data_IF_608372073628
#
_entry.id   IF_608372073628
#
_cell.length_a   1.000
_cell.length_b   1.000
_cell.length_c   1.000
_cell.angle_alpha   90.00
_cell.angle_beta   90.00
_cell.angle_gamma   90.00
#
_symmetry.space_group_name_H-M   'P 1'
#
loop_
_entity.id
_entity.type
_entity.pdbx_description
1 polymer ?
#
# COMPACT_ATOMS: atom_id res chain seq x y z
N UNK A 1 -14.95 -71.83 0.88
CA UNK A 1 -13.94 -71.26 1.09
C UNK A 1 -14.50 -70.27 1.98
N UNK A 2 -14.12 -70.60 3.50
CA UNK A 2 -12.98 -71.14 4.52
C UNK A 2 -12.10 -69.74 4.45
N UNK A 3 -11.63 -69.39 6.09
CA UNK A 3 -12.59 -69.57 7.13
C UNK A 3 -12.89 -68.26 7.47
N UNK A 4 -13.82 -67.50 8.43
CA UNK A 4 -14.24 -68.11 9.78
C UNK A 4 -12.85 -68.26 10.68
N UNK A 5 -13.05 -67.98 11.94
CA UNK A 5 -13.87 -67.60 12.88
C UNK A 5 -13.53 -67.08 14.43
N UNK A 6 -14.27 -65.87 14.79
CA UNK A 6 -15.03 -66.12 16.00
C UNK A 6 -14.33 -65.71 17.25
N UNK A 7 -14.72 -64.47 17.71
CA UNK A 7 -15.22 -64.95 19.43
C UNK A 7 -16.55 -63.66 19.86
N UNK A 8 -17.70 -63.92 20.05
CA UNK A 8 -18.57 -63.07 20.44
C UNK A 8 -18.96 -63.42 21.49
N UNK A 9 -19.58 -63.04 22.54
CA UNK A 9 -20.17 -63.22 24.17
C UNK A 9 -19.19 -63.69 24.80
N UNK A 10 -19.60 -63.96 26.29
CA UNK A 10 -20.68 -62.68 26.58
C UNK A 10 -20.37 -62.81 28.36
N UNK A 11 -20.55 -61.72 28.98
CA UNK A 11 -21.33 -61.88 30.99
C UNK A 11 -21.52 -60.38 31.08
N UNK A 12 -22.69 -60.35 31.30
CA UNK A 12 -24.00 -59.45 32.09
C UNK A 12 -23.21 -59.22 33.18
N UNK A 13 -23.51 -57.96 34.04
CA UNK A 13 -23.69 -57.56 35.10
C UNK A 13 -23.06 -56.32 35.69
N UNK A 14 -23.49 -55.67 36.77
CA UNK A 14 -23.51 -54.38 36.40
C UNK A 14 -22.82 -53.97 37.75
N UNK A 15 -21.71 -52.46 37.52
CA UNK A 15 -21.60 -51.71 39.43
C UNK A 15 -20.53 -50.61 38.71
N UNK A 16 -21.16 -49.18 38.89
CA UNK A 16 -20.19 -48.08 39.53
C UNK A 16 -19.91 -47.70 38.78
N UNK A 17 -21.57 -46.52 37.56
CA UNK A 17 -21.23 -45.08 37.78
C UNK A 17 -21.19 -44.33 39.15
N UNK A 18 -20.47 -43.62 39.37
CA UNK A 18 -20.18 -42.60 40.57
C UNK A 18 -18.67 -42.30 41.15
N UNK A 19 -17.65 -41.90 40.45
CA UNK A 19 -16.38 -41.40 40.26
C UNK A 19 -15.60 -40.05 39.76
N UNK A 20 -16.80 -40.27 38.32
CA UNK A 20 -16.02 -39.19 37.32
C UNK A 20 -16.33 -37.92 37.80
N UNK A 21 -17.08 -37.44 38.24
CA UNK A 21 -17.11 -36.05 38.87
C UNK A 21 -16.49 -35.74 40.25
N UNK A 22 -15.97 -36.72 41.16
CA UNK A 22 -14.99 -35.77 42.10
C UNK A 22 -13.20 -35.84 41.60
N UNK A 23 -13.20 -36.60 40.85
CA UNK A 23 -11.56 -36.58 40.40
C UNK A 23 -11.31 -35.32 39.37
N UNK A 24 -12.69 -34.42 39.13
CA UNK A 24 -12.39 -33.38 38.37
C UNK A 24 -12.20 -31.97 38.94
N UNK A 25 -13.05 -32.43 40.31
CA UNK A 25 -12.87 -30.88 41.24
C UNK A 25 -11.38 -30.86 42.10
N UNK A 26 -10.90 -32.25 42.56
CA UNK A 26 -9.79 -31.76 43.20
C UNK A 26 -8.65 -31.32 41.84
N UNK A 27 -8.75 -31.77 41.02
CA UNK A 27 -7.61 -31.15 39.89
C UNK A 27 -7.17 -29.71 39.82
N UNK A 28 -9.09 -28.95 39.97
CA UNK A 28 -9.09 -27.74 39.58
C UNK A 28 -8.63 -26.85 40.79
N UNK A 29 -8.64 -27.64 42.18
CA UNK A 29 -8.26 -26.66 43.63
C UNK A 29 -6.56 -26.64 43.79
N UNK A 30 -6.10 -27.83 42.72
CA UNK A 30 -4.25 -27.53 43.58
C UNK A 30 -3.72 -26.19 42.27
N UNK A 31 -4.51 -26.11 40.87
CA UNK A 31 -4.03 -24.88 39.97
C UNK A 31 -4.04 -23.65 40.46
N UNK A 32 -5.01 -23.37 41.55
CA UNK A 32 -4.87 -22.17 41.72
C UNK A 32 -3.93 -21.77 43.00
N UNK A 33 -3.69 -22.28 43.84
CA UNK A 33 -2.60 -22.31 44.40
C UNK A 33 -1.14 -21.92 44.56
N UNK A 34 -0.24 -21.78 42.95
CA UNK A 34 0.87 -22.11 42.49
C UNK A 34 1.06 -21.16 42.13
N UNK A 35 0.55 -19.73 41.54
CA UNK A 35 1.04 -18.83 40.45
C UNK A 35 1.60 -17.55 41.16
N UNK A 36 2.70 -16.98 41.17
CA UNK A 36 2.66 -15.64 41.90
C UNK A 36 2.38 -14.26 41.10
N UNK A 37 1.35 -13.62 41.92
CA UNK A 37 0.59 -12.28 41.88
C UNK A 37 1.61 -11.03 41.50
N UNK A 38 2.04 -11.15 39.87
CA UNK A 38 2.49 -10.01 39.24
C UNK A 38 2.35 -11.07 37.28
N UNK A 39 1.78 -10.27 36.65
CA UNK A 39 2.01 -10.16 35.05
C UNK A 39 1.30 -11.20 34.16
N UNK A 40 0.16 -11.53 34.73
CA UNK A 40 -0.78 -12.77 33.55
C UNK A 40 -1.48 -11.99 32.80
N UNK A 41 -1.89 -10.70 32.86
CA UNK A 41 -2.96 -10.28 32.28
C UNK A 41 -2.94 -9.70 31.01
N UNK A 42 -1.29 -10.03 29.88
CA UNK A 42 -1.05 -9.52 28.83
C UNK A 42 -1.18 -11.02 28.17
N UNK A 43 -0.77 -11.97 28.42
CA UNK A 43 -1.20 -13.72 27.59
C UNK A 43 -2.55 -13.94 28.23
N UNK A 44 -3.63 -13.62 28.75
CA UNK A 44 -4.53 -13.73 28.93
C UNK A 44 -5.50 -13.10 28.31
N UNK A 45 -5.10 -11.98 27.98
CA UNK A 45 -5.55 -11.58 26.60
C UNK A 45 -5.61 -11.53 24.87
N UNK A 46 -4.48 -12.06 24.72
CA UNK A 46 -4.34 -12.71 23.33
C UNK A 46 -4.73 -13.89 23.15
N UNK A 47 -4.56 -14.82 24.05
CA UNK A 47 -5.34 -16.47 24.38
C UNK A 47 -6.70 -15.90 24.28
N UNK A 48 -7.48 -14.59 24.68
CA UNK A 48 -8.65 -14.83 24.83
C UNK A 48 -9.29 -14.50 23.45
N UNK A 49 -8.58 -13.53 22.63
CA UNK A 49 -8.79 -12.89 21.28
C UNK A 49 -8.42 -14.68 20.62
N UNK A 50 -7.77 -15.00 20.37
CA UNK A 50 -7.33 -16.49 20.00
C UNK A 50 -8.84 -16.91 20.08
N UNK A 51 -8.71 -17.24 21.10
CA UNK A 51 -10.13 -18.37 21.75
C UNK A 51 -11.65 -17.47 21.10
N UNK A 52 -11.84 -15.97 21.10
CA UNK A 52 -12.99 -15.61 20.51
C UNK A 52 -13.06 -15.84 19.18
N UNK A 53 -11.76 -15.98 18.42
CA UNK A 53 -11.70 -16.08 16.86
C UNK A 53 -12.15 -17.51 16.47
N UNK A 54 -11.78 -18.88 17.04
CA UNK A 54 -11.91 -20.23 17.38
C UNK A 54 -14.03 -20.10 17.35
N UNK A 55 -14.29 -19.69 18.46
CA UNK A 55 -15.47 -19.63 18.66
C UNK A 55 -16.70 -18.88 17.85
N UNK A 56 -16.25 -17.91 16.67
CA UNK A 56 -17.23 -17.39 16.06
C UNK A 56 -16.76 -18.38 15.19
N UNK A 57 -15.96 -18.92 14.40
CA UNK A 57 -15.52 -19.94 13.71
C UNK A 57 -15.72 -21.75 13.70
N UNK A 58 -16.50 -22.34 15.39
CA UNK A 58 -17.27 -23.43 15.56
C UNK A 58 -18.64 -22.99 15.30
N UNK A 59 -18.79 -22.10 16.56
CA UNK A 59 -20.72 -21.86 16.10
C UNK A 59 -21.33 -20.62 15.32
N UNK A 60 -20.65 -20.34 14.44
CA UNK A 60 -21.76 -19.52 13.31
C UNK A 60 -21.96 -20.29 12.40
N UNK A 61 -22.79 -21.10 12.34
CA UNK A 61 -23.39 -21.95 10.84
C UNK A 61 -23.88 -20.72 9.75
N UNK A 62 -22.68 -20.68 9.14
CA UNK A 62 -23.14 -20.13 7.93
C UNK A 62 -22.40 -20.16 7.07
N UNK A 63 -22.73 -21.64 5.96
CA UNK A 63 -22.68 -21.97 4.93
C UNK A 63 -22.05 -21.27 3.98
N UNK A 64 -20.66 -21.24 3.77
CA UNK A 64 -19.56 -20.51 2.80
C UNK A 64 -20.41 -20.80 1.63
N UNK A 65 -20.95 -19.88 0.56
CA UNK A 65 -21.14 -20.52 -0.55
C UNK A 65 -19.89 -19.99 -1.07
N UNK A 66 -19.53 -21.22 -1.77
CA UNK A 66 -18.70 -20.63 -2.76
C UNK A 66 -18.38 -19.87 -3.65
N UNK A 67 -17.87 -18.73 -3.15
CA UNK A 67 -18.31 -17.53 -4.04
C UNK A 67 -17.02 -17.26 -5.12
N UNK A 68 -16.52 -17.49 -6.58
CA UNK A 68 -15.31 -17.48 -6.99
C UNK A 68 -14.88 -15.69 -6.96
N UNK A 69 -13.86 -16.06 -5.60
CA UNK A 69 -12.91 -14.31 -5.33
C UNK A 69 -12.86 -13.40 -6.34
N UNK A 70 -13.22 -12.30 -6.69
CA UNK A 70 -11.83 -11.88 -7.63
C UNK A 70 -10.73 -10.88 -6.53
N UNK A 71 -9.66 -11.19 -7.32
CA UNK A 71 -8.76 -10.82 -7.45
C UNK A 71 -8.14 -9.46 -6.30
N UNK A 72 -9.01 -8.64 -5.69
CA UNK A 72 -9.10 -7.47 -4.75
C UNK A 72 -8.99 -7.88 -3.42
N UNK A 73 -9.03 -8.63 -2.37
CA UNK A 73 -8.61 -8.81 -1.44
C UNK A 73 -7.74 -10.00 -1.66
N UNK A 74 -6.12 -9.63 -1.40
CA UNK A 74 -5.13 -10.17 -1.28
C UNK A 74 -5.22 -11.21 0.40
N UNK A 75 -5.60 -12.58 0.43
CA UNK A 75 -5.13 -12.66 1.95
C UNK A 75 -3.58 -12.52 2.12
N UNK A 76 -3.04 -11.73 2.36
CA UNK A 76 -1.83 -11.38 3.27
C UNK A 76 -1.51 -12.39 4.87
N UNK A 77 -1.12 -13.35 4.61
CA UNK A 77 -0.89 -14.49 5.97
C UNK A 77 0.50 -13.89 6.55
N UNK A 78 0.14 -12.89 7.35
CA UNK A 78 1.60 -12.55 8.00
C UNK A 78 1.15 -11.41 8.50
N UNK A 79 0.36 -11.60 9.39
CA UNK A 79 -0.32 -10.94 11.24
C UNK A 79 0.06 -11.06 12.26
N UNK A 80 1.47 -11.32 12.29
CA UNK A 80 2.25 -11.18 13.12
C UNK A 80 3.36 -9.58 13.65
N UNK A 81 2.51 -8.84 14.25
CA UNK A 81 3.41 -7.92 14.52
C UNK A 81 3.11 -6.87 14.36
N UNK A 82 2.11 -5.93 14.36
CA UNK A 82 1.36 -4.84 14.30
C UNK A 82 2.24 -4.00 15.26
N UNK A 83 2.39 -2.84 15.39
CA UNK A 83 3.29 -1.76 16.23
C UNK A 83 1.80 -1.23 17.30
N UNK A 84 3.05 -1.69 18.81
CA UNK A 84 2.19 -1.62 19.59
C UNK A 84 1.47 0.38 19.93
N UNK A 85 0.84 0.53 19.50
CA UNK A 85 0.02 1.79 19.64
C UNK A 85 -0.46 1.76 21.33
N UNK A 86 0.24 3.44 21.96
CA UNK A 86 0.07 3.81 23.39
C UNK A 86 -1.62 4.27 23.77
N UNK A 87 -2.08 2.79 24.34
CA UNK A 87 -3.21 2.50 24.89
C UNK A 87 -3.81 3.71 25.36
N UNK A 88 -4.90 4.31 25.01
CA UNK A 88 -5.57 5.83 25.20
C UNK A 88 -6.30 5.38 26.68
N UNK A 89 -5.97 6.74 27.50
CA UNK A 89 -6.12 6.48 29.18
C UNK A 89 -7.24 6.61 29.15
N UNK A 90 -7.91 5.86 30.31
CA UNK A 90 -9.38 5.67 31.00
C UNK A 90 -10.07 7.38 31.11
N UNK A 91 -9.58 8.83 31.16
CA UNK A 91 -10.07 9.48 30.83
C UNK A 91 -10.54 10.08 29.41
N UNK A 92 -9.45 9.95 28.21
CA UNK A 92 -9.93 9.92 26.65
C UNK A 92 -10.82 8.90 26.50
N UNK A 93 -10.55 7.91 27.16
CA UNK A 93 -11.76 6.88 26.36
C UNK A 93 -13.04 7.43 27.06
N UNK A 94 -13.48 7.83 28.26
CA UNK A 94 -14.63 8.36 28.43
C UNK A 94 -15.31 9.64 28.11
N UNK A 95 -14.20 10.56 27.49
CA UNK A 95 -14.70 11.93 26.33
C UNK A 95 -14.86 11.40 25.48
N UNK A 96 -13.98 10.12 24.64
CA UNK A 96 -14.60 9.68 23.44
C UNK A 96 -15.95 8.90 23.45
N UNK A 97 -16.39 8.13 24.42
CA UNK A 97 -17.78 7.81 24.59
C UNK A 97 -19.00 9.04 25.12
N UNK A 98 -18.29 9.93 25.31
CA UNK A 98 -19.54 11.50 25.40
C UNK A 98 -19.78 11.79 24.37
N UNK A 99 -18.44 11.80 23.29
CA UNK A 99 -18.23 12.58 21.80
C UNK A 99 -19.59 11.56 21.30
N UNK A 100 -19.92 10.31 21.00
CA UNK A 100 -20.25 9.52 20.34
C UNK A 100 -21.83 9.61 21.23
N UNK A 101 -21.76 9.61 22.21
CA UNK A 101 -23.07 9.75 22.69
C UNK A 101 -23.98 11.56 21.92
N UNK A 102 -23.19 12.25 22.01
CA UNK A 102 -23.43 13.60 21.52
C UNK A 102 -23.82 13.54 19.99
N UNK A 103 -22.93 12.39 19.02
CA UNK A 103 -22.70 12.54 17.84
C UNK A 103 -24.29 11.87 17.51
N UNK A 104 -24.71 10.86 18.05
CA UNK A 104 -26.28 9.81 18.25
C UNK A 104 -26.77 10.88 18.79
N UNK A 105 -27.00 11.43 18.78
CA UNK A 105 -28.37 12.65 19.17
C UNK A 105 -28.16 13.83 18.39
N UNK A 106 -27.11 14.06 18.06
CA UNK A 106 -27.07 15.45 16.97
C UNK A 106 -27.63 14.37 15.80
N UNK A 107 -27.25 13.58 15.26
CA UNK A 107 -28.10 12.77 14.27
C UNK A 107 -29.48 13.08 14.16
N UNK A 108 -30.20 11.84 15.40
CA UNK A 108 -31.57 12.19 15.50
C UNK A 108 -32.33 13.05 14.98
N UNK A 109 -31.25 14.40 15.68
CA UNK A 109 -31.35 15.72 15.61
C UNK A 109 -31.45 16.15 14.21
N UNK A 110 -31.09 15.01 13.30
CA UNK A 110 -30.87 16.15 11.81
C UNK A 110 -29.72 16.29 11.64
N UNK A 111 -28.93 16.87 12.31
CA UNK A 111 -27.30 17.73 12.50
C UNK A 111 -26.22 16.58 12.01
N UNK A 112 -26.26 16.21 10.72
CA UNK A 112 -25.30 15.31 10.31
C UNK A 112 -23.97 15.39 9.89
N UNK A 113 -23.98 17.00 9.57
CA UNK A 113 -22.41 17.54 9.99
C UNK A 113 -21.77 17.42 10.97
N UNK A 114 -22.74 17.98 12.22
CA UNK A 114 -21.97 18.23 13.53
C UNK A 114 -21.80 16.60 14.05
N UNK A 115 -22.92 15.72 13.94
CA UNK A 115 -22.55 14.15 14.13
C UNK A 115 -21.11 13.66 13.42
N UNK A 116 -20.79 13.87 12.49
CA UNK A 116 -19.72 13.74 11.45
C UNK A 116 -18.59 14.40 12.45
N UNK A 117 -18.49 15.83 12.77
CA UNK A 117 -17.48 16.47 13.42
C UNK A 117 -17.30 15.67 14.54
N UNK A 118 -18.28 15.53 15.57
CA UNK A 118 -18.02 14.99 16.72
C UNK A 118 -17.78 13.66 16.64
N UNK A 119 -17.55 12.49 15.81
CA UNK A 119 -17.37 11.22 15.57
C UNK A 119 -15.86 11.60 15.40
N UNK A 120 -15.44 12.17 14.31
CA UNK A 120 -13.76 12.25 13.77
C UNK A 120 -13.10 12.53 15.48
N UNK A 121 -13.62 13.66 15.95
CA UNK A 121 -13.21 14.12 17.50
C UNK A 121 -13.13 12.92 18.30
N UNK A 122 -14.72 12.04 18.47
CA UNK A 122 -13.99 10.57 19.38
C UNK A 122 -13.08 9.89 18.65
N UNK A 123 -12.51 9.71 17.20
CA UNK A 123 -11.72 8.75 16.63
C UNK A 123 -10.24 9.41 17.19
N UNK A 124 -10.30 10.75 17.34
CA UNK A 124 -8.87 11.50 17.43
C UNK A 124 -8.07 10.85 19.08
N UNK A 125 -9.33 11.02 19.79
CA UNK A 125 -9.34 10.70 21.41
C UNK A 125 -9.11 8.78 21.34
N UNK A 126 -9.69 7.85 20.49
CA UNK A 126 -9.74 6.83 20.52
C UNK A 126 -9.64 5.86 19.28
N UNK A 127 -8.67 5.99 18.61
CA UNK A 127 -8.58 5.50 17.07
C UNK A 127 -9.09 4.37 16.93
N UNK A 128 -9.04 3.12 17.90
CA UNK A 128 -10.01 1.98 17.63
C UNK A 128 -11.24 2.16 18.67
N UNK A 129 -11.91 2.81 18.24
CA UNK A 129 -13.54 2.52 18.62
C UNK A 129 -14.20 2.66 17.61
N UNK A 130 -14.26 0.88 17.94
CA UNK A 130 -15.21 0.39 17.16
C UNK A 130 -16.61 0.40 16.44
N UNK A 131 -17.71 1.58 17.95
CA UNK A 131 -18.65 1.82 17.67
C UNK A 131 -18.67 3.68 16.73
N UNK A 132 -18.02 3.98 16.80
CA UNK A 132 -17.80 5.35 16.35
C UNK A 132 -17.30 5.20 15.18
N UNK A 133 -16.31 4.36 14.55
CA UNK A 133 -15.77 3.73 13.23
C UNK A 133 -17.38 3.46 12.38
N UNK A 134 -18.26 2.31 12.85
CA UNK A 134 -19.32 2.21 12.57
C UNK A 134 -20.45 3.35 12.56
N UNK A 135 -20.38 4.17 13.13
CA UNK A 135 -21.65 5.47 12.84
C UNK A 135 -20.60 5.70 12.12
N UNK A 136 -19.84 6.78 12.04
CA UNK A 136 -19.23 7.41 11.09
C UNK A 136 -19.56 6.68 9.60
N UNK A 137 -19.19 5.34 9.69
CA UNK A 137 -19.19 4.83 8.30
C UNK A 137 -20.64 4.63 7.77
N UNK A 138 -21.71 4.77 8.89
CA UNK A 138 -23.17 4.93 7.91
C UNK A 138 -23.71 6.39 7.48
N UNK A 139 -22.67 7.51 8.45
CA UNK A 139 -23.00 8.94 7.81
C UNK A 139 -22.50 9.09 6.70
N UNK A 140 -21.31 8.63 6.01
CA UNK A 140 -20.49 8.24 4.88
C UNK A 140 -20.93 7.81 3.53
N UNK A 141 -21.55 6.91 4.19
CA UNK A 141 -22.81 6.26 3.08
C UNK A 141 -24.18 6.97 2.64
N UNK A 142 -24.31 7.60 3.97
CA UNK A 142 -25.56 8.94 3.69
C UNK A 142 -24.80 9.54 2.67
N UNK A 143 -24.49 10.40 2.82
CA UNK A 143 -23.24 10.95 1.83
C UNK A 143 -22.42 10.51 0.57
N UNK A 144 -22.76 9.32 0.59
CA UNK A 144 -22.76 8.16 -1.06
C UNK A 144 -21.16 8.45 -0.84
N UNK A 145 -20.15 8.80 -0.04
CA UNK A 145 -18.51 8.21 0.53
C UNK A 145 -18.77 6.75 0.36
N UNK A 146 -18.61 5.56 -0.11
CA UNK A 146 -18.88 4.31 -0.14
C UNK A 146 -17.91 4.05 -0.05
N UNK A 147 -16.29 4.76 -0.70
CA UNK A 147 -15.27 3.56 -0.53
C UNK A 147 -14.72 4.37 1.21
N UNK A 148 -14.81 5.24 1.59
CA UNK A 148 -14.28 5.61 2.68
C UNK A 148 -15.34 4.92 4.14
N UNK A 149 -16.56 4.42 3.74
CA UNK A 149 -17.63 3.91 4.40
C UNK A 149 -17.08 2.66 4.81
N UNK A 150 -16.54 1.69 3.72
CA UNK A 150 -16.51 0.93 3.81
C UNK A 150 -14.88 0.35 4.35
N UNK A 151 -13.93 1.23 4.11
CA UNK A 151 -12.58 1.45 4.96
C UNK A 151 -12.98 1.21 6.59
N UNK A 152 -13.95 2.28 7.09
CA UNK A 152 -13.74 2.27 8.17
C UNK A 152 -14.88 0.58 8.95
N UNK A 153 -15.44 0.64 8.05
CA UNK A 153 -16.08 -0.96 8.66
C UNK A 153 -14.97 -2.21 8.60
N UNK A 154 -14.49 -2.03 7.72
CA UNK A 154 -12.92 -3.18 7.43
C UNK A 154 -11.95 -2.85 8.49
N UNK A 155 -11.83 -1.90 8.91
CA UNK A 155 -11.41 -1.07 10.67
C UNK A 155 -11.79 -1.22 11.34
N UNK A 156 -13.16 -1.41 11.77
CA UNK A 156 -13.59 -1.82 12.97
C UNK A 156 -14.06 -3.03 13.05
N UNK A 157 -13.89 -4.51 12.06
CA UNK A 157 -13.82 -5.59 11.71
C UNK A 157 -12.44 -6.16 11.89
N UNK A 158 -11.36 -5.36 11.46
CA UNK A 158 -9.76 -5.49 12.16
C UNK A 158 -9.83 -5.82 13.26
N UNK A 159 -10.09 -4.66 14.58
CA UNK A 159 -10.18 -4.72 15.80
C UNK A 159 -11.74 -5.42 16.86
N UNK A 160 -12.74 -5.72 16.06
CA UNK A 160 -13.54 -6.30 16.53
C UNK A 160 -14.08 -7.23 15.48
N UNK A 161 -13.66 -8.73 15.03
CA UNK A 161 -14.50 -9.58 13.99
C UNK A 161 -15.45 -10.09 13.92
N UNK A 162 -16.08 -9.91 15.27
CA UNK A 162 -17.87 -10.28 15.50
C UNK A 162 -18.22 -9.26 15.44
N UNK A 163 -18.22 -8.20 15.06
CA UNK A 163 -19.06 -7.08 15.51
C UNK A 163 -20.21 -7.19 14.34
N UNK A 164 -21.31 -7.60 14.36
CA UNK A 164 -22.60 -7.99 13.63
C UNK A 164 -22.80 -6.57 12.28
N UNK A 165 -22.52 -5.14 13.29
CA UNK A 165 -22.78 -4.18 12.52
C UNK A 165 -22.38 -3.91 11.26
N UNK A 166 -20.96 -3.87 11.84
CA UNK A 166 -20.11 -3.88 10.73
C UNK A 166 -19.84 -4.93 9.75
N UNK A 167 -20.62 -5.75 10.03
CA UNK A 167 -20.13 -7.14 9.10
C UNK A 167 -21.33 -7.31 8.31
N UNK A 168 -22.34 -6.32 8.82
CA UNK A 168 -23.32 -6.52 7.54
C UNK A 168 -23.58 -5.04 6.92
N UNK A 169 -23.02 -4.34 7.29
CA UNK A 169 -22.43 -3.01 6.80
C UNK A 169 -21.51 -3.72 5.44
N UNK A 170 -20.06 -4.15 5.71
CA UNK A 170 -19.38 -4.93 4.99
C UNK A 170 -19.78 -5.41 3.76
N UNK A 171 -20.49 -6.09 4.34
CA UNK A 171 -20.89 -7.59 2.70
C UNK A 171 -22.03 -6.69 2.15
N UNK A 172 -22.60 -5.27 2.04
CA UNK A 172 -23.05 -5.04 1.34
C UNK A 172 -21.83 -3.73 0.29
N UNK A 173 -20.88 -2.77 1.44
CA UNK A 173 -20.70 -2.19 0.85
C UNK A 173 -19.27 -2.79 -0.33
N UNK A 174 -18.72 -3.86 0.24
CA UNK A 174 -17.21 -4.80 -0.38
C UNK A 174 -17.83 -4.50 -1.65
N UNK A 175 -18.75 -5.31 -2.38
CA UNK A 175 -18.89 -5.84 -3.87
C UNK A 175 -19.27 -4.17 -4.31
N UNK A 176 -19.68 -3.50 -3.65
CA UNK A 176 -20.17 -1.87 -4.58
C UNK A 176 -18.41 -1.25 -4.73
N UNK A 177 -17.84 -1.47 -3.56
CA UNK A 177 -15.94 -1.27 -3.91
C UNK A 177 -15.29 -1.88 -4.65
N UNK A 178 -15.21 -2.92 -4.67
CA UNK A 178 -14.86 -3.67 -5.92
C UNK A 178 -15.12 -3.32 -7.46
N UNK A 179 -16.35 -2.51 -7.11
CA UNK A 179 -17.29 -2.39 -8.79
C UNK A 179 -16.65 -1.27 -8.91
N UNK A 180 -16.31 -0.29 -8.44
CA UNK A 180 -15.38 1.06 -8.25
C UNK A 180 -14.11 1.22 -8.87
N UNK A 181 -13.53 0.61 -7.38
CA UNK A 181 -12.06 -0.13 -8.10
C UNK A 181 -11.73 -0.26 -9.38
N UNK A 182 -12.68 -1.24 -9.75
CA UNK A 182 -12.66 -2.15 -11.03
C UNK A 182 -12.85 -1.30 -12.18
N UNK A 183 -13.64 -0.17 -12.09
CA UNK A 183 -14.43 0.48 -12.75
C UNK A 183 -13.49 2.11 -13.31
N UNK A 184 -12.56 2.71 -12.21
CA UNK A 184 -11.42 2.83 -12.44
C UNK A 184 -10.57 2.99 -12.90
N UNK A 185 -9.80 1.12 -12.67
CA UNK A 185 -9.07 0.19 -13.83
C UNK A 185 -9.12 0.19 -15.00
N UNK A 186 -10.73 0.60 -15.69
CA UNK A 186 -11.06 0.69 -17.37
C UNK A 186 -10.94 1.62 -17.42
N UNK A 187 -11.35 3.01 -16.82
CA UNK A 187 -10.84 4.17 -17.35
C UNK A 187 -9.11 4.38 -17.72
N UNK A 188 -8.62 3.59 -16.47
CA UNK A 188 -6.92 4.29 -17.06
C UNK A 188 -6.82 3.15 -17.84
N UNK A 189 -7.18 2.52 -18.35
CA UNK A 189 -6.85 1.53 -19.44
C UNK A 189 -7.39 2.34 -20.85
N UNK A 190 -8.82 2.51 -20.63
CA UNK A 190 -8.78 3.54 -21.55
C UNK A 190 -7.82 4.92 -21.98
N UNK A 191 -7.41 5.67 -21.14
CA UNK A 191 -6.51 6.70 -21.00
C UNK A 191 -4.90 6.02 -21.88
N UNK A 192 -4.61 4.97 -21.42
CA UNK A 192 -3.54 3.86 -21.76
C UNK A 192 -3.84 4.04 -23.13
N UNK A 193 -4.37 3.07 -23.92
CA UNK A 193 -4.86 3.04 -25.27
C UNK A 193 -4.94 3.83 -26.08
N UNK A 194 -5.09 5.23 -25.43
CA UNK A 194 -5.36 6.22 -26.08
C UNK A 194 -4.10 6.90 -26.58
N UNK A 195 -3.18 7.10 -25.04
CA UNK A 195 -1.87 7.17 -25.04
C UNK A 195 -1.14 6.45 -26.50
N UNK A 196 -1.28 5.49 -26.20
CA UNK A 196 -0.75 4.53 -27.59
C UNK A 196 -0.57 4.45 -28.29
N UNK A 197 -2.00 5.45 -28.71
CA UNK A 197 -2.37 5.32 -29.87
C UNK A 197 -1.65 6.58 -31.07
N UNK A 198 -1.31 7.59 -30.05
CA UNK A 198 -0.14 8.71 -30.66
C UNK A 198 0.88 7.96 -31.09
N UNK A 199 1.31 8.66 -31.99
CA UNK A 199 2.50 7.94 -33.16
C UNK A 199 3.58 8.37 -32.24
N UNK A 200 4.76 7.80 -32.17
CA UNK A 200 5.99 7.70 -31.45
C UNK A 200 7.09 9.03 -31.57
N UNK A 201 6.96 9.08 -33.14
CA UNK A 201 7.33 10.36 -33.53
C UNK A 201 6.66 11.72 -32.99
N UNK A 202 5.56 11.71 -32.23
CA UNK A 202 4.85 12.52 -32.37
C UNK A 202 5.73 13.90 -31.23
N UNK A 203 6.24 14.96 -32.17
CA UNK A 203 7.69 15.58 -31.23
C UNK A 203 6.77 16.30 -30.23
N UNK A 204 5.31 16.91 -30.02
CA UNK A 204 4.61 17.28 -28.51
C UNK A 204 4.79 15.95 -27.56
N UNK A 205 4.43 14.74 -27.51
CA UNK A 205 4.72 13.85 -26.82
C UNK A 205 6.40 13.58 -26.35
N UNK A 206 7.49 13.83 -27.61
CA UNK A 206 8.88 13.37 -26.53
C UNK A 206 9.39 14.49 -25.84
N UNK A 207 8.57 15.93 -26.13
CA UNK A 207 8.85 17.18 -25.26
C UNK A 207 7.93 16.97 -24.17
N UNK A 208 7.20 16.72 -23.54
CA UNK A 208 6.45 16.37 -22.79
C UNK A 208 6.97 15.05 -22.05
N UNK A 209 7.83 14.26 -22.38
CA UNK A 209 8.49 12.54 -22.01
C UNK A 209 9.61 13.72 -21.56
N UNK A 210 10.22 14.38 -22.04
CA UNK A 210 11.38 14.56 -21.52
C UNK A 210 11.37 16.07 -20.44
N UNK A 211 10.25 16.44 -20.80
CA UNK A 211 9.91 17.65 -19.27
C UNK A 211 9.36 16.65 -18.23
N UNK A 212 8.79 15.68 -18.02
CA UNK A 212 8.30 14.51 -17.27
C UNK A 212 9.68 13.96 -16.79
N UNK A 213 10.56 13.52 -17.22
CA UNK A 213 11.53 13.11 -16.61
C UNK A 213 12.75 13.72 -15.62
N UNK A 214 12.70 15.44 -15.81
CA UNK A 214 13.07 15.88 -14.80
C UNK A 214 11.96 16.52 -13.57
N UNK A 215 10.88 16.44 -13.92
CA UNK A 215 9.76 16.22 -13.03
C UNK A 215 10.01 15.31 -12.08
N UNK A 216 9.74 13.92 -12.60
CA UNK A 216 10.02 12.70 -11.71
C UNK A 216 11.06 12.88 -10.82
N UNK A 217 12.46 13.07 -10.67
CA UNK A 217 13.58 13.40 -10.17
C UNK A 217 13.45 14.05 -9.30
N UNK A 218 12.79 15.70 -9.61
CA UNK A 218 12.24 16.48 -8.86
C UNK A 218 11.89 16.04 -7.83
N UNK A 219 9.90 15.52 -8.09
CA UNK A 219 9.28 14.94 -6.82
C UNK A 219 9.80 13.91 -6.19
N UNK A 220 10.41 12.92 -6.53
CA UNK A 220 10.85 11.71 -6.11
C UNK A 220 12.14 12.12 -4.90
N UNK A 221 12.88 13.06 -5.27
CA UNK A 221 14.10 13.43 -3.76
C UNK A 221 13.00 14.29 -3.33
N UNK A 222 12.63 15.24 -3.62
CA UNK A 222 11.60 16.21 -2.76
C UNK A 222 10.52 15.89 -2.06
N UNK A 223 10.11 14.76 -1.88
CA UNK A 223 9.48 13.91 -0.99
C UNK A 223 10.48 13.35 0.02
N UNK A 224 11.53 13.02 0.22
CA UNK A 224 12.45 12.82 1.19
C UNK A 224 13.13 13.97 2.10
N UNK A 225 12.90 15.48 1.01
CA UNK A 225 13.37 16.63 2.15
C UNK A 225 14.05 16.79 1.43
N UNK A 226 14.74 16.65 0.10
CA UNK A 226 15.62 17.48 -0.47
C UNK A 226 15.17 19.13 -1.03
N UNK A 227 16.01 19.81 -0.82
CA UNK A 227 15.58 21.09 -1.23
C UNK A 227 16.20 21.81 -2.71
N UNK A 228 16.66 21.00 -3.42
CA UNK A 228 16.56 21.90 -5.06
C UNK A 228 15.36 21.94 -5.85
N UNK A 229 15.33 22.93 -6.32
CA UNK A 229 14.40 23.42 -7.40
C UNK A 229 14.20 22.63 -8.90
N UNK A 230 13.10 22.79 -8.89
CA UNK A 230 13.10 22.32 -10.57
C UNK A 230 14.25 22.41 -11.55
N UNK A 231 14.46 23.99 -11.66
CA UNK A 231 15.41 24.59 -12.34
C UNK A 231 16.90 24.07 -11.85
N UNK A 232 17.48 23.88 -10.76
CA UNK A 232 18.51 23.79 -10.08
C UNK A 232 18.64 21.95 -10.71
N UNK A 233 17.94 21.21 -10.35
CA UNK A 233 18.29 19.58 -10.94
C UNK A 233 18.45 19.53 -12.44
N UNK A 234 17.57 20.08 -13.48
CA UNK A 234 17.76 20.44 -14.57
C UNK A 234 19.23 20.51 -14.96
N UNK A 235 19.76 21.65 -14.21
CA UNK A 235 20.98 22.04 -14.69
C UNK A 235 21.81 21.42 -14.26
N UNK A 236 21.71 20.42 -12.90
CA UNK A 236 22.84 19.68 -12.37
C UNK A 236 22.93 18.61 -13.74
N UNK A 237 21.62 18.19 -14.03
CA UNK A 237 21.47 16.76 -14.71
C UNK A 237 21.99 17.04 -15.91
N UNK A 238 21.72 18.48 -16.75
CA UNK A 238 22.09 18.60 -18.28
C UNK A 238 23.35 18.81 -18.33
N UNK A 239 24.04 20.19 -17.64
CA UNK A 239 25.71 20.54 -17.00
C UNK A 239 26.70 19.70 -16.51
N UNK A 240 26.65 19.30 -15.63
CA UNK A 240 27.24 18.27 -14.71
C UNK A 240 27.73 19.29 -14.06
N UNK A 241 27.31 20.54 -13.70
CA UNK A 241 27.85 22.01 -12.70
C UNK A 241 27.02 21.31 -11.63
N UNK A 242 28.01 21.85 -10.33
CA UNK A 242 27.25 21.95 -8.76
C UNK A 242 26.85 23.30 -9.24
N UNK A 243 25.26 23.36 -8.18
CA UNK A 243 24.43 24.98 -8.04
C UNK A 243 25.34 25.31 -6.64
N UNK A 244 25.78 26.31 -6.47
CA UNK A 244 26.50 26.87 -5.68
C UNK A 244 25.18 27.24 -4.48
N UNK A 245 25.73 27.46 -2.99
CA UNK A 245 25.29 26.94 -2.15
C UNK A 245 24.44 26.11 -1.79
N UNK A 246 24.58 25.13 -2.34
CA UNK A 246 23.33 23.92 -1.78
C UNK A 246 24.41 23.24 -1.77
N UNK A 247 23.26 21.80 -0.90
CA UNK A 247 24.40 20.69 -0.48
C UNK A 247 24.53 19.77 -0.90
N UNK A 248 26.21 19.33 -1.52
CA UNK A 248 26.59 18.43 -2.76
C UNK A 248 25.75 17.38 -2.18
N UNK A 249 25.58 16.47 -0.96
CA UNK A 249 24.34 15.54 -1.00
C UNK A 249 23.03 15.59 -1.48
N UNK A 250 22.67 16.59 -1.10
CA UNK A 250 21.19 16.76 -1.89
C UNK A 250 21.43 16.84 -3.49
N UNK A 251 22.57 17.16 -4.39
CA UNK A 251 22.79 16.86 -5.84
C UNK A 251 23.27 15.68 -6.17
N UNK A 252 23.60 14.63 -4.70
CA UNK A 252 24.33 13.47 -5.32
C UNK A 252 23.09 12.87 -5.76
N UNK A 253 22.19 13.22 -4.35
CA UNK A 253 20.82 12.37 -4.72
C UNK A 253 19.72 12.39 -6.23
N UNK A 254 19.71 13.47 -6.42
CA UNK A 254 19.58 14.24 -7.44
C UNK A 254 20.08 13.04 -9.05
N UNK A 255 21.28 13.26 -8.73
CA UNK A 255 22.45 12.23 -9.88
C UNK A 255 22.20 11.10 -9.61
N UNK A 256 22.09 10.42 -8.77
CA UNK A 256 21.97 9.48 -8.24
C UNK A 256 20.60 8.55 -8.69
N UNK A 257 18.89 9.37 -8.89
CA UNK A 257 18.01 8.88 -9.55
C UNK A 257 18.16 8.92 -10.82
N UNK A 258 19.04 10.17 -11.56
CA UNK A 258 19.72 9.71 -13.13
C UNK A 258 19.73 9.30 -13.56
N UNK A 259 20.74 8.36 -12.67
CA UNK A 259 21.74 7.00 -13.16
C UNK A 259 20.94 5.96 -13.29
N UNK A 260 20.24 5.72 -12.55
CA UNK A 260 19.03 4.62 -11.54
C UNK A 260 17.78 4.68 -12.90
N UNK A 261 17.50 5.73 -13.62
CA UNK A 261 16.36 5.29 -14.67
C UNK A 261 17.11 5.23 -15.83
N UNK A 262 18.34 5.81 -16.23
CA UNK A 262 19.01 5.26 -17.49
C UNK A 262 19.53 4.07 -17.31
N UNK A 263 19.83 3.30 -16.21
CA UNK A 263 20.10 1.88 -16.16
C UNK A 263 18.60 1.13 -16.69
N UNK A 264 17.85 1.44 -15.47
CA UNK A 264 16.39 1.25 -15.73
C UNK A 264 15.83 1.04 -17.38
N UNK A 265 16.19 2.52 -18.28
CA UNK A 265 15.91 2.29 -19.49
C UNK A 265 16.13 1.62 -20.53
N UNK A 266 17.31 1.27 -20.13
CA UNK A 266 18.29 1.09 -20.76
C UNK A 266 18.97 -0.72 -20.83
N UNK A 267 18.74 -0.97 -19.60
CA UNK A 267 18.82 -2.21 -19.29
C UNK A 267 18.03 -3.70 -18.92
N UNK A 268 16.90 -2.61 -18.00
CA UNK A 268 15.91 -3.71 -17.44
C UNK A 268 14.47 -3.87 -18.43
N UNK A 269 14.21 -2.73 -18.92
CA UNK A 269 12.61 -2.64 -20.14
C UNK A 269 13.65 -3.65 -21.34
N UNK A 270 14.84 -3.52 -21.55
CA UNK A 270 15.12 -3.67 -22.68
C UNK A 270 15.26 -5.56 -22.65
N UNK A 271 15.38 -6.16 -21.33
CA UNK A 271 15.61 -7.90 -20.70
C UNK A 271 13.91 -8.22 -20.71
N UNK A 272 14.16 -9.22 -21.84
CA UNK A 272 13.13 -9.75 -21.14
C UNK A 272 13.63 -11.01 -19.94
N UNK A 273 12.67 -11.40 -19.39
CA UNK A 273 12.96 -12.68 -17.98
C UNK A 273 12.59 -11.77 -16.54
N UNK A 274 12.51 -12.62 -15.68
CA UNK A 274 12.17 -12.03 -14.04
C UNK A 274 13.10 -10.77 -13.55
N UNK A 275 12.02 -9.94 -12.62
CA UNK A 275 12.96 -9.51 -11.90
C UNK A 275 13.83 -10.03 -11.14
N UNK A 276 14.70 -10.15 -10.14
CA UNK A 276 15.78 -10.97 -9.57
C UNK A 276 16.32 -9.70 -8.55
N UNK A 277 16.45 -10.25 -6.97
CA UNK A 277 16.94 -9.37 -6.07
C UNK A 277 18.09 -8.36 -6.88
N UNK A 278 19.28 -8.79 -7.40
CA UNK A 278 20.14 -8.06 -8.05
C UNK A 278 19.82 -7.11 -8.50
N UNK A 279 18.89 -7.07 -9.63
CA UNK A 279 17.95 -5.86 -10.02
C UNK A 279 17.86 -5.11 -9.29
N UNK A 280 16.92 -4.84 -8.30
CA UNK A 280 16.67 -4.07 -6.92
C UNK A 280 18.02 -3.76 -6.24
N UNK A 281 19.21 -4.44 -6.10
CA UNK A 281 20.60 -4.17 -5.77
C UNK A 281 20.96 -3.34 -6.49
N UNK A 282 21.25 -3.23 -7.96
CA UNK A 282 21.58 -2.67 -8.81
C UNK A 282 21.15 -1.30 -9.06
N UNK A 283 19.33 -1.40 -8.93
CA UNK A 283 19.17 0.35 -8.70
C UNK A 283 19.32 0.45 -7.42
N UNK A 284 19.04 0.13 -6.24
CA UNK A 284 19.58 1.03 -5.66
C UNK A 284 20.95 1.42 -5.59
N UNK A 285 22.00 0.70 -5.59
CA UNK A 285 23.35 0.89 -6.28
C UNK A 285 23.35 2.19 -6.94
N UNK A 286 22.80 2.11 -7.62
CA UNK A 286 22.50 3.95 -8.00
C UNK A 286 22.21 5.02 -7.95
N UNK A 287 21.02 4.58 -6.89
CA UNK A 287 20.50 5.79 -6.54
C UNK A 287 21.29 6.47 -5.18
N UNK A 288 21.57 5.65 -4.40
CA UNK A 288 22.45 5.89 -3.40
C UNK A 288 24.16 6.22 -3.66
N UNK A 289 24.64 5.92 -4.65
CA UNK A 289 25.82 5.40 -4.67
C UNK A 289 26.96 6.97 -5.07
N UNK A 290 26.55 7.61 -5.46
CA UNK A 290 27.21 9.10 -5.03
C UNK A 290 26.94 10.32 -4.23
N UNK A 291 26.09 9.38 -3.24
CA UNK A 291 25.03 10.20 -1.92
C UNK A 291 25.91 9.35 -0.77
N UNK A 292 26.09 7.85 -0.92
CA UNK A 292 26.82 6.65 0.47
C UNK A 292 27.13 5.66 -0.75
N UNK A 293 28.53 5.72 -1.20
CA UNK A 293 28.69 4.62 -2.34
C UNK A 293 29.19 3.74 -0.86
N UNK A 294 29.50 3.67 0.05
CA UNK A 294 30.08 2.22 0.69
C UNK A 294 27.97 1.27 1.40
N UNK A 295 27.19 2.40 1.58
CA UNK A 295 25.95 1.71 1.70
C UNK A 295 25.13 0.95 0.32
N UNK A 296 25.43 1.79 -0.90
CA UNK A 296 24.93 1.85 -2.04
C UNK A 296 25.07 0.07 -2.52
N UNK A 297 23.50 -0.42 -2.37
CA UNK A 297 23.38 -1.89 -3.36
C UNK A 297 23.54 -2.89 -2.10
N UNK A 298 23.78 -2.57 -1.15
CA UNK A 298 23.88 -3.31 0.24
C UNK A 298 22.38 -3.82 1.03
N UNK A 299 22.50 -4.32 1.65
CA UNK A 299 21.72 -4.60 2.90
C UNK A 299 21.92 -4.15 3.83
N UNK A 300 20.97 -3.82 4.68
CA UNK A 300 21.66 -3.20 5.82
C UNK A 300 21.69 -4.20 6.58
N UNK A 301 22.70 -3.81 7.69
CA UNK A 301 22.98 -5.02 8.90
C UNK A 301 22.66 -4.26 10.67
N UNK A 302 22.19 -3.35 10.68
CA UNK A 302 21.38 -2.77 11.63
C UNK A 302 19.61 -2.67 11.52
N UNK A 303 19.34 -2.87 13.01
CA UNK A 303 18.01 -2.56 12.60
C UNK A 303 17.48 -0.98 12.80
N UNK A 304 16.46 -0.14 11.97
CA UNK A 304 15.79 0.64 11.53
C UNK A 304 14.25 0.77 12.12
N UNK A 305 13.87 2.07 12.66
CA UNK A 305 12.82 2.83 12.75
C UNK A 305 12.14 3.41 12.02
N UNK A 306 10.98 3.06 11.54
CA UNK A 306 10.39 4.18 10.28
C UNK A 306 9.24 4.61 10.66
N UNK A 307 9.33 5.93 11.29
CA UNK A 307 7.60 6.59 11.61
C UNK A 307 7.41 5.38 12.70
N UNK A 308 6.40 5.03 12.80
CA UNK A 308 5.48 3.84 13.38
C UNK A 308 6.07 2.44 13.30
N UNK A 309 6.77 2.03 12.15
CA UNK A 309 6.73 0.77 11.32
C UNK A 309 8.43 0.33 11.99
N UNK A 310 8.01 -1.05 12.31
CA UNK A 310 9.27 -1.71 12.62
C UNK A 310 9.86 -2.51 11.82
N UNK A 311 10.52 -2.33 10.41
CA UNK A 311 10.65 -3.72 9.48
C UNK A 311 11.22 -4.41 10.15
N UNK A 312 11.26 -5.72 9.24
CA UNK A 312 11.81 -7.21 9.97
C UNK A 312 13.59 -7.03 10.00
N UNK A 313 13.75 -8.26 10.97
CA UNK A 313 15.09 -7.75 11.54
C UNK A 313 15.97 -8.04 10.61
N UNK A 314 17.20 -7.46 10.28
CA UNK A 314 18.68 -7.51 9.16
C UNK A 314 18.67 -8.87 8.62
N UNK A 315 18.60 -9.81 10.05
CA UNK A 315 19.47 -11.51 9.51
C UNK A 315 17.87 -12.02 8.81
N UNK A 316 16.79 -11.40 8.24
CA UNK A 316 15.42 -11.92 7.88
C UNK A 316 15.77 -11.45 6.25
N UNK A 317 16.64 -10.34 6.16
CA UNK A 317 16.27 -9.39 4.83
C UNK A 317 16.35 -10.25 3.79
N UNK A 318 17.75 -11.10 3.85
CA UNK A 318 17.52 -11.80 2.42
C UNK A 318 16.53 -12.79 2.02
N UNK A 319 15.83 -13.49 3.07
CA UNK A 319 14.26 -14.29 3.21
C UNK A 319 13.24 -13.21 2.38
N UNK A 320 13.06 -12.57 2.88
CA UNK A 320 12.10 -11.18 2.84
C UNK A 320 12.26 -10.62 1.41
N UNK A 321 13.50 -10.35 0.70
CA UNK A 321 13.66 -10.42 -0.67
C UNK A 321 13.80 -11.21 -1.44
N UNK A 322 13.67 -12.55 -1.32
CA UNK A 322 13.40 -13.69 -1.91
C UNK A 322 12.14 -14.06 -2.36
N UNK A 323 11.45 -13.99 -0.73
CA UNK A 323 10.07 -13.81 -1.34
C UNK A 323 9.25 -12.98 -2.06
N UNK A 324 9.98 -11.71 -1.84
CA UNK A 324 9.29 -10.48 -3.37
C UNK A 324 9.34 -10.75 -4.11
N UNK A 325 10.55 -11.07 -4.81
CA UNK A 325 10.78 -11.34 -5.93
C UNK A 325 9.94 -12.88 -6.78
N UNK A 326 9.96 -13.97 -5.59
CA UNK A 326 9.31 -15.27 -5.78
C UNK A 326 8.22 -14.61 -6.00
N UNK A 327 6.84 -13.82 -5.26
CA UNK A 327 5.65 -13.16 -5.18
C UNK A 327 5.77 -11.96 -6.75
N UNK A 328 7.02 -11.54 -6.81
CA UNK A 328 6.69 -10.67 -8.52
C UNK A 328 6.65 -11.16 -9.51
N UNK A 329 7.54 -12.63 -9.37
CA UNK A 329 7.05 -13.81 -10.78
C UNK A 329 6.35 -14.06 -10.64
N UNK A 330 5.22 -14.59 -9.37
CA UNK A 330 4.41 -15.45 -9.56
C UNK A 330 3.16 -15.33 -10.53
N UNK A 331 2.39 -16.57 -11.17
CA UNK A 331 1.54 -16.19 -11.79
C UNK A 331 0.21 -15.42 -11.07
N UNK A 332 0.22 -15.33 -9.93
CA UNK A 332 -0.90 -14.60 -9.12
C UNK A 332 -0.50 -13.51 -9.22
N UNK A 333 0.96 -12.78 -9.23
CA UNK A 333 0.70 -11.27 -9.82
C UNK A 333 0.71 -10.82 -10.91
N UNK A 334 1.19 -11.54 -12.18
CA UNK A 334 1.04 -11.52 -13.08
C UNK A 334 -0.43 -11.82 -13.70
N UNK A 335 -1.74 -11.68 -12.78
CA UNK A 335 -2.99 -11.50 -13.02
C UNK A 335 -3.38 -10.67 -12.86
N UNK A 336 -2.39 -9.77 -11.67
CA UNK A 336 -3.63 -8.80 -11.13
C UNK A 336 -3.42 -7.91 -12.24
N UNK A 337 -3.85 -6.39 -11.74
CA UNK A 337 -4.06 -5.18 -12.65
C UNK A 337 -2.74 -4.40 -13.01
N UNK A 338 -1.90 -4.54 -13.73
CA UNK A 338 -0.49 -3.63 -14.03
C UNK A 338 -0.44 -2.52 -12.52
N UNK A 339 -1.09 -1.84 -12.49
CA UNK A 339 -1.61 -0.51 -11.52
C UNK A 339 -1.27 -1.05 -9.70
N UNK A 340 -2.10 -2.06 -9.83
CA UNK A 340 -2.30 -2.63 -8.77
C UNK A 340 -1.38 -3.80 -7.99
N UNK A 341 -0.47 -4.39 -9.03
CA UNK A 341 0.66 -4.64 -8.73
C UNK A 341 2.09 -3.98 -8.71
N UNK A 342 2.48 -3.02 -9.41
CA UNK A 342 3.47 -1.94 -9.12
C UNK A 342 2.63 -1.40 -7.92
N UNK A 343 1.65 -0.47 -7.17
CA UNK A 343 1.73 -0.64 -5.79
C UNK A 343 1.64 -1.33 -4.85
N UNK A 344 1.00 -2.84 -4.83
CA UNK A 344 2.02 -3.79 -4.14
C UNK A 344 3.08 -3.74 -4.18
N UNK A 345 3.75 -3.99 -4.90
CA UNK A 345 5.22 -4.09 -5.23
C UNK A 345 6.22 -3.37 -4.40
N UNK A 346 5.38 -1.63 -4.68
CA UNK A 346 6.31 -0.48 -3.82
C UNK A 346 5.88 -0.73 -2.78
N UNK A 347 4.81 -1.33 -1.80
CA UNK A 347 4.59 -1.23 -0.27
C UNK A 347 5.14 -2.04 0.07
N UNK A 348 4.97 -3.32 -0.94
CA UNK A 348 6.52 -4.52 0.16
C UNK A 348 7.13 -4.67 0.35
N UNK A 349 8.14 -3.66 -0.89
CA UNK A 349 9.82 -2.94 -0.82
C UNK A 349 10.03 -1.84 0.77
N UNK A 350 9.14 -0.89 0.75
CA UNK A 350 8.89 0.13 1.71
C UNK A 350 8.68 -1.03 2.89
N UNK A 351 7.99 -1.95 3.02
CA UNK A 351 7.63 -2.52 4.42
C UNK A 351 8.71 -3.37 4.94
N UNK A 352 9.75 -4.57 3.90
CA UNK A 352 11.01 -4.91 4.03
C UNK A 352 11.62 -4.15 4.85
N UNK A 353 11.59 -2.62 3.62
CA UNK A 353 12.80 -1.64 4.26
C UNK A 353 14.08 -2.32 4.71
N UNK A 354 14.82 -2.92 2.99
CA UNK A 354 15.98 -3.53 3.31
C UNK A 354 17.33 -2.97 3.10
N UNK A 355 17.41 -1.48 2.97
CA UNK A 355 18.26 -0.41 2.92
C UNK A 355 18.57 0.27 4.00
N UNK A 356 19.74 1.07 4.27
CA UNK A 356 20.00 1.77 5.41
C UNK A 356 18.94 3.24 4.86
N UNK A 357 19.44 3.94 3.49
CA UNK A 357 18.47 4.72 2.79
C UNK A 357 17.99 4.45 1.97
N UNK A 358 17.55 5.50 0.78
CA UNK A 358 17.01 4.91 -0.47
C UNK A 358 15.82 4.53 -0.71
N UNK A 359 15.28 3.40 0.58
CA UNK A 359 14.16 2.72 0.50
C UNK A 359 12.77 3.35 -0.61
N UNK A 360 12.86 4.32 -0.42
CA UNK A 360 11.46 5.39 -0.77
C UNK A 360 11.70 5.16 -2.31
N UNK A 361 13.12 6.07 -2.58
CA UNK A 361 13.12 6.34 -4.25
C UNK A 361 13.43 4.93 -4.95
N UNK A 362 14.06 3.27 -4.75
CA UNK A 362 14.33 2.29 -4.82
C UNK A 362 13.02 2.17 -5.27
N UNK A 363 11.71 2.41 -4.37
CA UNK A 363 10.28 1.72 -4.67
C UNK A 363 9.35 2.23 -5.10
N UNK A 364 9.63 3.09 -5.68
CA UNK A 364 9.33 4.26 -6.77
C UNK A 364 9.77 3.83 -8.17
N UNK A 365 10.87 3.51 -8.11
CA UNK A 365 11.38 3.40 -9.61
C UNK A 365 11.48 2.09 -9.83
N UNK A 366 11.21 0.75 -8.68
CA UNK A 366 10.60 -0.41 -8.89
C UNK A 366 9.58 -0.52 -9.27
N UNK A 367 8.07 -0.17 -8.62
CA UNK A 367 6.94 0.78 -9.46
C UNK A 367 6.75 1.62 -10.67
N UNK A 368 7.84 2.27 -11.10
CA UNK A 368 7.53 2.44 -12.46
C UNK A 368 8.38 1.42 -13.58
N UNK A 369 9.56 0.76 -12.59
CA UNK A 369 9.38 -0.18 -13.60
C UNK A 369 8.53 -1.11 -14.26
N UNK A 370 7.79 -1.86 -13.14
CA UNK A 370 7.12 -2.39 -13.40
C UNK A 370 5.26 -2.28 -14.04
N UNK A 371 5.07 -0.69 -14.55
CA UNK A 371 4.46 -0.27 -15.08
C UNK A 371 5.07 0.22 -16.74
N UNK A 372 6.20 0.52 -16.68
CA UNK A 372 6.68 0.17 -17.88
C UNK A 372 6.57 -0.91 -18.75
N UNK A 373 7.08 -1.82 -17.79
CA UNK A 373 7.21 -3.26 -18.75
C UNK A 373 5.81 -3.95 -19.41
N UNK A 374 4.51 -3.21 -18.10
CA UNK A 374 3.16 -3.32 -18.42
C UNK A 374 2.76 -2.21 -19.70
N UNK A 375 3.73 -1.43 -20.03
CA UNK A 375 3.63 -0.43 -21.15
C UNK A 375 2.53 0.59 -20.48
N UNK A 376 2.93 1.05 -19.73
CA UNK A 376 2.24 2.13 -18.58
C UNK A 376 3.24 3.55 -19.02
N UNK A 377 2.83 4.64 -18.76
CA UNK A 377 4.41 5.67 -18.84
C UNK A 377 4.56 5.70 -16.85
N UNK A 378 5.87 5.94 -16.81
CA UNK A 378 6.81 6.16 -15.82
C UNK A 378 5.20 7.28 -15.00
N UNK A 379 5.00 7.06 -13.44
CA UNK A 379 4.23 8.11 -13.02
C UNK A 379 5.06 8.55 -12.05
N UNK A 380 4.41 10.12 -11.50
CA UNK A 380 5.53 10.70 -10.46
C UNK A 380 4.45 10.71 -9.34
N UNK A 381 4.43 10.45 -7.90
CA UNK A 381 4.08 10.75 -7.07
C UNK A 381 4.25 12.19 -6.74
N UNK A 382 3.56 13.41 -6.32
CA UNK A 382 3.98 14.99 -6.39
C UNK A 382 4.24 15.10 -4.71
N UNK A 383 5.46 15.91 -4.81
CA UNK A 383 5.63 16.36 -3.37
C UNK A 383 4.69 16.78 -2.39
N UNK A 384 3.61 17.53 -3.15
CA UNK A 384 2.83 17.88 -2.50
C UNK A 384 2.08 16.81 -2.24
N UNK A 385 1.88 15.37 -2.97
CA UNK A 385 1.00 14.43 -1.73
C UNK A 385 1.73 13.90 -0.78
N UNK A 386 2.49 14.82 -0.57
CA UNK A 386 3.40 13.59 0.82
C UNK A 386 2.69 13.64 1.64
N UNK A 387 1.90 14.09 2.15
CA UNK A 387 0.92 13.25 3.46
C UNK A 387 -0.23 12.37 2.76
N UNK A 388 -1.00 12.75 2.08
CA UNK A 388 -1.68 11.37 1.18
C UNK A 388 -1.13 9.92 0.82
N UNK A 389 0.59 10.32 0.80
CA UNK A 389 1.56 9.02 0.13
C UNK A 389 1.47 8.19 1.79
N UNK A 390 2.19 9.25 2.73
CA UNK A 390 2.28 8.08 3.94
C UNK A 390 0.83 7.64 4.48
N UNK A 391 -0.08 8.47 5.03
CA UNK A 391 -1.54 8.51 5.53
C UNK A 391 -1.65 6.89 5.04
N UNK A 392 -1.71 6.92 3.39
CA UNK A 392 -1.92 5.28 2.36
C UNK A 392 -1.33 4.36 3.04
N UNK A 393 0.43 4.79 3.49
CA UNK A 393 1.13 3.55 3.71
C UNK A 393 0.93 2.84 5.18
N UNK A 394 0.77 4.23 5.98
CA UNK A 394 0.29 3.91 7.32
C UNK A 394 -0.86 3.11 7.95
N UNK A 395 -2.12 3.28 6.50
CA UNK A 395 -3.27 1.96 6.48
C UNK A 395 -3.11 1.32 5.98
N UNK A 396 -2.02 0.80 4.87
CA UNK A 396 -1.15 -0.05 4.31
C UNK A 396 -0.94 -1.06 5.22
N UNK A 397 -0.21 -0.31 6.53
CA UNK A 397 0.42 -1.22 7.56
C UNK A 397 -0.36 -1.87 8.54
N UNK A 398 -1.87 -0.89 8.76
CA UNK A 398 -3.01 -1.17 9.54
C UNK A 398 -3.61 -2.41 8.77
N UNK A 399 -3.66 -3.03 8.12
CA UNK A 399 -3.98 -4.34 7.15
C UNK A 399 -4.72 -4.19 5.68
N UNK A 400 -4.96 -2.67 5.51
CA UNK A 400 -5.98 -2.18 4.16
C UNK A 400 -5.01 -1.76 3.41
N UNK A 401 -4.29 -2.16 2.44
CA UNK A 401 -3.57 -1.97 1.52
C UNK A 401 -4.11 -0.94 0.00
N UNK A 402 -5.79 -1.10 0.13
CA UNK A 402 -6.47 -0.44 -1.42
C UNK A 402 -6.29 0.89 -1.00
N UNK A 403 -6.53 1.67 -0.39
CA UNK A 403 -6.31 3.18 -0.13
C UNK A 403 -4.65 3.47 -0.79
N UNK A 404 -3.91 2.70 -0.52
CA UNK A 404 -2.46 3.16 -1.25
C UNK A 404 -2.29 2.87 -3.18
N UNK A 405 -3.03 1.35 -3.21
CA UNK A 405 -3.48 1.17 -4.42
C UNK A 405 -4.46 2.31 -5.17
N UNK A 406 -5.43 2.45 -4.20
CA UNK A 406 -6.79 3.87 -5.00
C UNK A 406 -5.43 5.29 -5.35
N UNK A 407 -4.41 5.40 -4.14
CA UNK A 407 -3.74 6.23 -4.40
C UNK A 407 -2.75 6.19 -5.63
N UNK A 408 -2.11 5.15 -5.86
CA UNK A 408 -1.32 5.00 -6.88
C UNK A 408 -2.25 5.25 -8.33
N UNK A 409 -3.51 4.59 -8.70
CA UNK A 409 -4.03 4.75 -9.56
C UNK A 409 -4.45 6.17 -9.91
N UNK A 410 -4.94 6.47 -8.89
CA UNK A 410 -4.55 8.50 -9.02
C UNK A 410 -3.62 9.02 -9.19
N UNK A 411 -2.54 8.64 -9.23
CA UNK A 411 -1.16 9.50 -9.74
C UNK A 411 -1.28 8.85 -10.84
N UNK A 412 -1.85 7.49 -11.37
CA UNK A 412 -1.39 7.13 -12.59
C UNK A 412 -2.26 8.07 -13.84
N UNK A 413 -3.77 8.05 -13.26
CA UNK A 413 -4.33 8.70 -13.84
C UNK A 413 -4.20 10.18 -14.04
N UNK A 414 -3.72 10.77 -12.96
CA UNK A 414 -3.25 12.45 -13.22
C UNK A 414 -1.90 12.33 -14.14
N UNK A 415 -1.17 11.46 -14.04
CA UNK A 415 -0.03 11.42 -15.11
C UNK A 415 -0.63 11.05 -16.71
N UNK A 416 -1.33 10.42 -16.73
CA UNK A 416 -1.97 9.86 -18.42
C UNK A 416 -2.87 11.35 -18.96
N UNK A 417 -3.43 12.05 -17.85
CA UNK A 417 -3.80 13.42 -18.35
C UNK A 417 -3.02 14.34 -18.83
N UNK A 418 -2.25 14.52 -18.38
CA UNK A 418 -0.92 15.32 -18.32
C UNK A 418 -0.38 15.10 -19.64
N UNK A 419 -0.23 13.89 -19.89
CA UNK A 419 0.68 13.45 -21.52
C UNK A 419 -0.73 13.82 -22.49
N UNK A 420 -1.67 13.06 -22.34
CA UNK A 420 -3.00 13.60 -23.08
C UNK A 420 -3.65 15.12 -23.41
N UNK A 421 -3.39 15.77 -22.57
CA UNK A 421 -3.57 17.23 -22.32
C UNK A 421 -2.66 17.98 -23.09
N UNK A 422 -1.53 17.96 -22.58
CA UNK A 422 -0.18 18.10 -23.28
C UNK A 422 -0.28 17.80 -25.05
N UNK A 423 -0.02 16.64 -25.37
CA UNK A 423 -0.04 16.11 -26.58
C UNK A 423 -1.40 16.96 -27.62
N UNK A 424 -2.38 16.92 -26.86
CA UNK A 424 -3.60 17.80 -27.82
C UNK A 424 -3.51 19.30 -27.67
N UNK A 425 -3.00 19.82 -26.98
CA UNK A 425 -2.29 21.13 -26.97
C UNK A 425 -1.55 22.11 -27.85
N UNK A 426 -0.39 21.14 -28.16
CA UNK A 426 0.52 21.39 -28.84
C UNK A 426 0.64 20.87 -30.44
N UNK A 427 -0.44 20.20 -30.72
CA UNK A 427 -0.55 19.90 -32.19
C UNK A 427 -1.26 20.98 -32.81
N UNK A 428 -2.02 21.94 -32.06
CA UNK A 428 -2.09 22.88 -32.58
C UNK A 428 -1.08 24.01 -32.51
N UNK A 429 0.20 24.32 -31.50
CA UNK A 429 1.01 25.25 -31.26
C UNK A 429 2.48 24.97 -32.29
N UNK A 430 2.55 23.62 -32.53
CA UNK A 430 3.87 23.59 -32.81
C UNK A 430 4.05 23.46 -34.94
N UNK A 431 4.69 24.30 -35.70
CA UNK A 431 4.46 23.83 -37.21
C UNK A 431 4.60 22.64 -37.18
N UNK A 432 3.91 22.05 -37.69
CA UNK A 432 3.82 20.54 -37.89
C UNK A 432 4.98 20.40 -39.30
N UNK A 433 6.00 19.67 -39.22
CA UNK A 433 7.16 19.60 -40.04
C UNK A 433 6.20 18.75 -41.64
N UNK A 434 5.43 19.72 -42.01
CA UNK A 434 5.24 19.53 -43.48
C UNK A 434 6.28 19.82 -44.48
N UNK A 435 6.32 18.32 -44.68
CA UNK A 435 7.18 18.58 -46.48
C UNK A 435 6.57 18.54 -47.26
N UNK A 436 6.55 20.45 -47.24
CA UNK A 436 5.78 21.19 -48.45
C UNK A 436 7.21 21.74 -49.13
N UNK A 437 8.38 21.34 -49.87
CA UNK A 437 9.23 22.12 -50.38
C UNK A 437 8.22 23.55 -50.85
N UNK A 438 8.25 24.34 -50.72
CA UNK A 438 8.19 26.12 -51.56
C UNK A 438 8.90 25.77 -52.42
N UNK A 439 9.19 26.06 -53.60
CA UNK A 439 10.03 26.31 -54.63
C UNK A 439 10.26 27.45 -54.67
N UNK A 440 10.02 28.78 -53.97
CA UNK A 440 10.58 29.91 -54.00
C UNK A 440 10.41 30.94 -52.52
N UNK A 441 11.93 30.63 -52.48
CA UNK A 441 12.50 31.53 -51.37
C UNK A 441 13.91 31.98 -51.56
N UNK A 442 13.94 32.82 -52.44
CA UNK A 442 15.02 33.74 -52.70
C UNK A 442 14.85 35.09 -51.36
N UNK A 443 15.71 35.05 -50.33
CA UNK A 443 16.40 35.97 -50.18
C UNK A 443 17.12 35.86 -49.19
N UNK A 444 18.57 36.06 -49.22
CA UNK A 444 19.81 36.24 -48.22
C UNK A 444 19.50 37.67 -47.47
N UNK A 445 19.65 37.86 -46.52
CA UNK A 445 19.89 39.12 -45.71
C UNK A 445 21.32 38.97 -45.78
N UNK A 446 22.05 40.04 -46.15
CA UNK A 446 23.78 39.88 -46.08
C UNK A 446 24.19 40.73 -44.35
N UNK A 447 25.17 40.48 -44.25
CA UNK A 447 25.60 40.53 -42.71
C UNK A 447 26.79 41.41 -43.20
N UNK A 448 26.28 42.60 -43.19
CA UNK A 448 27.93 43.92 -43.15
C UNK A 448 28.66 43.85 -41.81
N UNK A 449 29.99 43.54 -42.32
CA UNK A 449 31.40 43.38 -41.68
C UNK A 449 32.08 44.19 -40.90
#
# INVERSE_FOLDING_TARGET
MAALAVFRHACSGPLLWGWGSVLCGLLGSVFVLLLPLAGIEEQCCATLKGLALLRCQLWGGVQRPVVHTTSLTVPFTALDLLPQKVKPSKETQLEAKAALQQALEMRKNGKREKAHKLLVHALNMNPEFVEALTELGTILEEEKDIVQADHLYTKALAISPCNEKALVSRDRTLPLVEEIDQRHFGIIDGKVRRLMSIPKGNSALRRVMEETYYHHIYHTVAIEGNTLTLSEIRHIIETRYAVPGKSLQEQNEAIGVDVAMKYINTTLLSRTGAITVNDILEIHRRVLGYADPVEAGRLRASQVFVGHHIPPHPRDLDKHMQELVQWLNSEEALHLHPVELAALAHYKLVYVHPFVDGNGRTSRLLMNLILMQASYPPITIRKEQRVEYYTALDTANEGDVRPFIRFIAKCTEITLDTLLIATSEHAVGLPGASHHACPDCKHTIPVHS
#
